data_IF_244453617188
#
_entry.id   IF_244453617188
#
_cell.length_a   1.000
_cell.length_b   1.000
_cell.length_c   1.000
_cell.angle_alpha   90.00
_cell.angle_beta   90.00
_cell.angle_gamma   90.00
#
_symmetry.space_group_name_H-M   'P 1'
#
loop_
_entity.id
_entity.type
_entity.pdbx_description
1 polymer ?
#
# COMPACT_ATOMS: atom_id res chain seq x y z
N UNK A 1 0.73 -22.27 35.36
CA UNK A 1 1.50 -22.82 33.92
C UNK A 1 2.28 -24.27 33.61
N UNK A 2 1.46 -25.04 34.23
CA UNK A 2 1.52 -26.61 33.89
C UNK A 2 0.33 -27.54 33.49
N UNK A 3 -0.40 -27.24 33.06
CA UNK A 3 -2.26 -27.62 33.73
C UNK A 3 -3.03 -27.67 32.21
N UNK A 4 -2.75 -26.63 31.50
CA UNK A 4 -3.82 -25.57 30.28
C UNK A 4 -3.03 -26.06 29.21
N UNK A 5 -2.03 -27.46 29.26
CA UNK A 5 -1.08 -27.91 27.79
C UNK A 5 -1.73 -29.01 27.29
N UNK A 6 -2.46 -29.93 28.18
CA UNK A 6 -2.26 -31.19 27.91
C UNK A 6 -3.63 -31.44 27.06
N UNK A 7 -4.86 -30.85 27.45
CA UNK A 7 -6.04 -30.52 26.12
C UNK A 7 -6.13 -30.46 25.22
N UNK A 8 -4.73 -30.00 24.47
CA UNK A 8 -4.92 -29.34 23.23
C UNK A 8 -4.00 -30.07 22.23
N UNK A 9 -3.12 -31.25 23.18
CA UNK A 9 -2.09 -31.97 21.87
C UNK A 9 -2.58 -33.35 21.72
N UNK A 10 -3.72 -33.90 22.76
CA UNK A 10 -4.53 -35.46 21.76
C UNK A 10 -5.72 -34.80 20.69
N UNK A 11 -6.25 -34.16 20.63
CA UNK A 11 -6.76 -33.88 19.27
C UNK A 11 -6.49 -33.46 17.95
N UNK A 12 -4.85 -32.67 18.19
CA UNK A 12 -4.57 -33.14 17.10
C UNK A 12 -3.12 -34.11 16.50
N UNK A 13 -3.07 -35.09 17.38
CA UNK A 13 -2.66 -36.64 17.37
C UNK A 13 -3.35 -37.86 16.21
N UNK A 14 -5.00 -37.14 16.33
CA UNK A 14 -5.84 -38.65 16.27
C UNK A 14 -6.02 -38.18 14.98
N UNK A 15 -5.82 -36.65 14.13
CA UNK A 15 -5.98 -36.63 12.70
C UNK A 15 -5.09 -36.48 11.99
N UNK A 16 -3.39 -36.37 12.40
CA UNK A 16 -2.34 -36.81 11.88
C UNK A 16 -1.86 -38.38 11.28
N UNK A 17 -2.91 -39.45 12.26
CA UNK A 17 -2.43 -41.23 12.20
C UNK A 17 -3.51 -41.24 10.90
N UNK A 18 -4.56 -40.73 11.18
CA UNK A 18 -5.63 -41.16 9.92
C UNK A 18 -5.44 -40.50 8.28
N UNK A 19 -4.30 -39.94 8.02
CA UNK A 19 -3.98 -39.45 7.03
C UNK A 19 -2.46 -40.00 6.19
N UNK A 20 -1.97 -40.87 7.47
CA UNK A 20 -0.71 -41.69 6.99
C UNK A 20 -0.98 -43.03 6.23
N UNK A 21 -2.47 -43.54 6.19
CA UNK A 21 -2.73 -44.60 5.93
C UNK A 21 -3.37 -44.12 4.94
N UNK A 22 -3.72 -43.52 3.69
CA UNK A 22 -4.17 -43.17 2.59
C UNK A 22 -3.20 -42.73 1.38
N UNK A 23 -2.48 -42.11 1.56
CA UNK A 23 -1.47 -41.23 0.56
C UNK A 23 -0.65 -42.63 -0.34
N UNK A 24 -0.48 -43.75 0.03
CA UNK A 24 -0.05 -44.95 -0.19
C UNK A 24 -0.51 -45.94 -1.43
N UNK A 25 -2.28 -45.64 -1.56
CA UNK A 25 -2.85 -45.54 -2.49
C UNK A 25 -2.55 -45.56 -3.83
N UNK A 26 -2.67 -43.81 -3.34
CA UNK A 26 -2.75 -42.78 -4.82
C UNK A 26 -1.99 -42.72 -6.17
N UNK A 27 -0.86 -43.57 -5.77
CA UNK A 27 0.30 -43.89 -6.95
C UNK A 27 0.64 -44.78 -7.81
N UNK A 28 -0.46 -45.98 -7.60
CA UNK A 28 -0.57 -46.80 -8.68
C UNK A 28 -1.41 -47.24 -9.73
N UNK A 29 -2.71 -45.89 -9.50
CA UNK A 29 -4.09 -46.24 -10.05
C UNK A 29 -4.19 -44.98 -11.50
N UNK A 30 -2.96 -44.94 -12.02
CA UNK A 30 -2.77 -43.86 -13.29
C UNK A 30 -1.92 -44.81 -14.70
N UNK A 31 -1.71 -46.17 -14.15
CA UNK A 31 -1.53 -47.43 -15.24
C UNK A 31 -2.45 -48.29 -15.18
N UNK A 32 -2.80 -48.43 -16.52
CA UNK A 32 -4.08 -49.34 -17.12
C UNK A 32 -5.71 -48.78 -17.75
N UNK A 33 -5.50 -47.77 -18.14
CA UNK A 33 -6.51 -47.18 -18.94
C UNK A 33 -6.18 -47.85 -20.06
N UNK A 34 -6.44 -49.04 -20.69
CA UNK A 34 -6.20 -49.46 -22.52
C UNK A 34 -6.87 -50.77 -22.72
N UNK A 35 -7.58 -50.83 -22.96
CA UNK A 35 -8.37 -52.16 -23.45
C UNK A 35 -9.44 -53.13 -22.86
N UNK A 36 -10.76 -52.73 -22.88
CA UNK A 36 -11.51 -54.03 -22.98
C UNK A 36 -12.74 -53.77 -23.25
N UNK A 37 -13.17 -54.52 -24.81
CA UNK A 37 -14.43 -54.32 -25.32
C UNK A 37 -15.73 -55.02 -24.98
N UNK A 38 -16.77 -54.82 -24.88
CA UNK A 38 -17.94 -55.57 -24.68
C UNK A 38 -17.81 -57.41 -24.27
N UNK A 39 -19.39 -56.68 -23.46
CA UNK A 39 -20.53 -58.50 -23.52
C UNK A 39 -20.25 -59.28 -22.10
N UNK A 40 -21.64 -59.67 -21.72
CA UNK A 40 -21.58 -60.42 -20.41
C UNK A 40 -21.85 -59.54 -18.93
N UNK A 41 -22.97 -58.98 -18.85
CA UNK A 41 -23.28 -58.69 -17.55
C UNK A 41 -24.82 -59.84 -16.94
N UNK A 42 -23.99 -60.45 -15.77
CA UNK A 42 -25.45 -61.28 -15.00
C UNK A 42 -25.23 -61.23 -13.45
N UNK A 43 -25.83 -61.01 -12.52
CA UNK A 43 -26.33 -61.26 -11.42
C UNK A 43 -25.88 -60.02 -10.58
N UNK A 44 -27.15 -59.49 -9.30
CA UNK A 44 -27.08 -59.19 -8.42
C UNK A 44 -25.82 -57.96 -8.36
N UNK A 45 -24.74 -57.94 -8.20
CA UNK A 45 -23.75 -57.07 -7.75
C UNK A 45 -24.11 -55.50 -7.86
N UNK A 46 -24.79 -55.07 -8.93
CA UNK A 46 -24.95 -54.01 -9.48
C UNK A 46 -25.81 -53.04 -8.80
N UNK A 47 -26.29 -53.46 -8.29
CA UNK A 47 -27.27 -52.68 -7.66
C UNK A 47 -26.23 -52.00 -6.01
N UNK A 48 -25.76 -53.12 -5.20
CA UNK A 48 -24.94 -52.82 -4.76
C UNK A 48 -23.87 -51.67 -4.51
N UNK A 49 -23.37 -51.78 -5.78
CA UNK A 49 -22.06 -50.96 -6.29
C UNK A 49 -22.87 -49.49 -7.03
N UNK A 50 -23.63 -49.39 -7.00
CA UNK A 50 -24.33 -47.61 -7.68
C UNK A 50 -24.63 -47.36 -6.41
N UNK A 51 -25.27 -48.02 -5.27
CA UNK A 51 -25.87 -47.41 -4.10
C UNK A 51 -24.51 -46.60 -3.09
N UNK A 52 -23.79 -47.97 -2.89
CA UNK A 52 -22.28 -47.26 -2.59
C UNK A 52 -21.44 -45.86 -3.23
N UNK A 53 -21.74 -45.92 -4.91
CA UNK A 53 -21.25 -44.74 -5.87
C UNK A 53 -21.70 -43.82 -5.25
N UNK A 54 -23.13 -43.21 -4.75
CA UNK A 54 -23.73 -42.45 -4.87
C UNK A 54 -23.68 -41.74 -3.55
N UNK A 55 -23.38 -42.34 -2.55
CA UNK A 55 -23.27 -42.04 -1.65
C UNK A 55 -21.39 -41.36 -0.53
N UNK A 56 -20.38 -41.90 -2.04
CA UNK A 56 -19.16 -41.33 -1.79
C UNK A 56 -19.15 -39.81 -2.95
N UNK A 57 -19.92 -39.95 -4.27
CA UNK A 57 -19.94 -38.79 -4.85
C UNK A 57 -21.05 -37.76 -3.95
N UNK A 58 -21.83 -37.94 -3.17
CA UNK A 58 -22.47 -37.36 -2.30
C UNK A 58 -21.49 -36.48 -0.96
N UNK A 59 -20.81 -37.41 -0.48
CA UNK A 59 -19.80 -36.97 0.37
C UNK A 59 -18.54 -36.26 0.17
N UNK A 60 -17.83 -36.49 -1.03
CA UNK A 60 -17.23 -35.67 -2.25
C UNK A 60 -17.19 -33.76 -2.06
N UNK A 61 -19.13 -33.83 -2.88
CA UNK A 61 -19.35 -32.80 -2.58
C UNK A 61 -20.17 -32.19 -1.51
N UNK A 62 -20.08 -32.82 -0.48
CA UNK A 62 -20.27 -31.78 0.76
C UNK A 62 -19.27 -31.43 1.29
N UNK A 63 -18.23 -31.98 1.27
CA UNK A 63 -16.73 -32.10 1.60
C UNK A 63 -16.24 -30.85 0.95
N UNK A 64 -16.53 -30.85 -0.01
CA UNK A 64 -15.50 -30.01 -1.36
C UNK A 64 -15.66 -28.35 -0.50
N UNK A 65 -16.98 -27.99 -0.15
CA UNK A 65 -17.26 -26.72 0.14
C UNK A 65 -16.81 -26.22 1.60
N UNK A 66 -16.75 -27.21 2.44
CA UNK A 66 -16.40 -27.32 3.67
C UNK A 66 -14.40 -27.01 3.42
N UNK A 67 -13.85 -27.86 2.68
CA UNK A 67 -12.54 -28.18 2.63
C UNK A 67 -12.11 -26.53 2.27
N UNK A 68 -12.76 -26.01 1.23
CA UNK A 68 -12.75 -24.90 0.62
C UNK A 68 -12.36 -23.70 1.35
N UNK A 69 -13.21 -23.81 2.18
CA UNK A 69 -13.92 -22.76 3.07
C UNK A 69 -12.85 -22.52 4.18
N UNK A 70 -12.77 -24.28 4.81
CA UNK A 70 -11.71 -24.19 5.82
C UNK A 70 -10.14 -23.98 5.31
N UNK A 71 -9.82 -24.07 4.09
CA UNK A 71 -8.55 -23.74 3.48
C UNK A 71 -8.20 -22.20 2.98
N UNK A 72 -9.86 -21.27 2.80
CA UNK A 72 -9.85 -20.26 2.88
C UNK A 72 -9.34 -19.83 4.43
N UNK A 73 -10.58 -19.93 5.49
CA UNK A 73 -9.99 -19.62 6.77
C UNK A 73 -8.31 -20.19 6.96
N UNK A 74 -7.72 -21.30 6.68
CA UNK A 74 -6.53 -21.06 7.05
C UNK A 74 -5.49 -20.64 6.57
N UNK A 75 -5.75 -19.93 5.12
CA UNK A 75 -5.16 -19.26 4.32
C UNK A 75 -5.39 -17.66 5.25
N UNK A 76 -6.00 -17.73 5.24
CA UNK A 76 -6.16 -16.15 5.83
C UNK A 76 -6.09 -15.89 7.70
N UNK A 77 -6.01 -17.44 8.07
CA UNK A 77 -5.28 -17.28 9.75
C UNK A 77 -3.97 -17.98 9.66
N UNK A 78 -3.33 -18.38 8.82
CA UNK A 78 -1.44 -19.17 8.92
C UNK A 78 -1.09 -18.08 7.95
N UNK A 79 -1.48 -17.16 7.00
CA UNK A 79 -0.67 -15.73 6.83
C UNK A 79 -0.23 -15.11 8.19
N UNK A 80 1.25 -15.29 8.06
CA UNK A 80 1.70 -14.35 9.07
C UNK A 80 1.29 -12.81 8.13
N UNK A 81 0.27 -11.74 9.16
CA UNK A 81 -0.05 -10.64 8.83
C UNK A 81 1.26 -9.71 8.47
N UNK A 82 2.00 -9.61 7.37
CA UNK A 82 2.71 -9.67 6.62
C UNK A 82 3.05 -7.73 7.02
N UNK A 83 1.68 -7.37 7.31
CA UNK A 83 1.79 -5.70 7.35
C UNK A 83 1.33 -5.43 8.64
N UNK A 84 1.88 -6.77 9.41
CA UNK A 84 1.63 -6.21 11.37
C UNK A 84 2.55 -5.25 12.33
N UNK A 85 3.60 -5.47 11.08
CA UNK A 85 5.06 -4.79 11.13
C UNK A 85 5.33 -3.61 10.26
N UNK A 86 4.19 -2.57 9.71
CA UNK A 86 4.41 -1.89 9.32
C UNK A 86 3.16 -1.03 9.60
N UNK A 87 3.27 0.44 9.22
CA UNK A 87 2.45 1.47 9.98
C UNK A 87 2.22 2.20 8.89
N UNK A 88 1.07 3.15 9.07
CA UNK A 88 0.51 4.45 8.24
C UNK A 88 1.00 5.78 8.98
N UNK A 89 1.53 6.50 8.25
CA UNK A 89 1.86 8.25 8.68
C UNK A 89 0.41 8.80 8.00
N UNK A 90 -0.24 9.64 8.21
CA UNK A 90 -1.07 10.49 7.90
C UNK A 90 -1.18 11.82 8.72
N UNK A 91 -1.85 12.63 8.01
CA UNK A 91 -2.05 14.05 8.42
C UNK A 91 -3.40 14.28 9.05
N UNK A 92 -3.49 14.52 10.51
CA UNK A 92 -4.93 14.78 11.15
C UNK A 92 -5.10 16.42 11.37
N UNK A 93 -5.79 17.05 10.50
CA UNK A 93 -6.39 18.30 11.13
C UNK A 93 -7.48 18.91 11.93
N UNK A 94 -6.91 18.89 13.26
CA UNK A 94 -8.04 19.74 14.21
C UNK A 94 -7.90 21.46 14.18
N UNK A 95 -8.71 21.95 14.68
CA UNK A 95 -8.97 23.60 14.73
C UNK A 95 -7.23 24.12 13.79
N UNK A 96 -8.01 24.24 12.82
CA UNK A 96 -7.04 24.40 12.09
C UNK A 96 -5.52 24.05 11.83
N UNK A 97 -4.88 23.31 13.07
CA UNK A 97 -3.61 22.88 12.72
C UNK A 97 -3.89 21.44 12.45
N UNK A 98 -2.52 21.28 11.67
CA UNK A 98 -2.18 19.83 10.72
C UNK A 98 -0.94 18.77 11.95
N UNK A 99 -1.08 18.50 11.99
CA UNK A 99 -0.42 17.63 12.44
C UNK A 99 0.20 15.86 12.00
N UNK A 100 1.18 15.29 12.23
CA UNK A 100 1.56 14.14 11.56
C UNK A 100 0.95 13.06 12.71
N UNK A 101 0.60 12.19 12.32
CA UNK A 101 -0.39 10.83 13.10
C UNK A 101 0.78 9.44 12.44
N UNK A 102 0.49 8.39 13.33
CA UNK A 102 1.05 7.03 13.01
C UNK A 102 -0.18 6.42 13.32
N UNK A 103 -0.50 5.45 12.82
CA UNK A 103 -1.13 4.23 12.84
C UNK A 103 -0.97 2.96 12.83
N UNK A 104 -1.56 1.76 12.81
CA UNK A 104 -1.63 0.51 12.49
C UNK A 104 -1.84 0.50 11.30
N UNK A 105 -2.17 -0.69 10.19
CA UNK A 105 -2.84 -0.93 9.19
C UNK A 105 -4.10 -1.46 9.26
N UNK A 106 -4.55 -1.91 10.74
CA UNK A 106 -5.77 -1.91 11.07
C UNK A 106 -6.68 -0.63 11.64
N UNK A 107 -5.73 0.39 11.27
CA UNK A 107 -6.81 1.83 12.23
C UNK A 107 -6.23 1.86 13.23
N UNK A 108 -5.71 1.19 14.23
CA UNK A 108 -5.60 0.71 15.91
C UNK A 108 -4.51 1.68 15.79
N UNK A 109 -3.75 2.20 17.35
CA UNK A 109 -2.69 2.80 17.74
C UNK A 109 -2.61 3.70 16.88
N UNK A 110 -3.66 4.40 17.10
CA UNK A 110 -3.21 6.04 16.64
C UNK A 110 -2.31 7.12 17.40
N UNK A 111 -1.22 7.37 17.09
CA UNK A 111 -0.50 8.50 18.05
C UNK A 111 0.02 9.55 16.98
N UNK A 112 -0.05 10.64 17.91
CA UNK A 112 0.48 12.03 17.22
C UNK A 112 2.05 12.09 17.50
N UNK A 113 2.49 12.33 16.40
CA UNK A 113 4.31 12.67 16.46
C UNK A 113 4.77 13.93 16.41
N UNK A 114 3.94 14.94 15.90
CA UNK A 114 4.16 16.32 15.79
C UNK A 114 3.31 17.10 16.66
N UNK A 115 3.57 17.66 17.85
CA UNK A 115 2.57 18.32 18.73
C UNK A 115 3.35 19.96 19.64
N UNK A 116 4.39 19.61 18.85
CA UNK A 116 4.78 21.45 19.08
C UNK A 116 3.86 22.53 18.88
N UNK A 117 2.87 22.52 19.04
CA UNK A 117 2.21 23.64 19.22
C UNK A 117 2.29 24.76 20.64
N UNK A 118 3.28 26.11 20.21
CA UNK A 118 3.50 26.89 21.40
C UNK A 118 1.97 27.45 21.11
N UNK A 119 1.87 28.22 22.67
CA UNK A 119 0.83 28.74 23.11
C UNK A 119 0.32 30.23 22.06
N UNK A 120 -0.30 30.61 21.01
CA UNK A 120 -0.34 31.10 19.89
C UNK A 120 0.03 31.01 18.73
N UNK A 121 0.50 29.59 18.67
CA UNK A 121 1.30 29.41 17.49
C UNK A 121 1.34 28.02 17.04
N UNK A 122 0.19 27.32 16.02
CA UNK A 122 -0.07 26.69 15.52
C UNK A 122 0.95 26.23 14.60
N UNK A 123 1.74 25.11 14.19
CA UNK A 123 2.39 24.87 13.06
C UNK A 123 1.64 24.43 12.15
N UNK A 124 1.99 23.77 10.96
CA UNK A 124 0.99 23.17 9.85
C UNK A 124 2.21 22.31 9.39
N UNK A 125 2.19 20.67 9.52
CA UNK A 125 3.24 19.88 9.53
C UNK A 125 1.88 18.78 8.54
N UNK A 126 2.62 18.48 6.99
CA UNK A 126 2.02 18.21 5.73
C UNK A 126 2.95 17.02 5.14
N UNK A 127 2.34 16.36 4.19
CA UNK A 127 3.02 15.42 3.51
C UNK A 127 4.12 14.43 3.97
N UNK A 128 3.84 13.81 5.14
CA UNK A 128 5.29 12.88 5.54
C UNK A 128 5.39 11.82 4.21
N UNK A 129 6.36 11.39 4.24
CA UNK A 129 7.27 10.23 3.60
C UNK A 129 8.11 9.63 4.12
N UNK A 130 8.18 7.93 3.96
CA UNK A 130 9.49 7.22 5.13
C UNK A 130 10.61 7.27 4.03
N UNK A 131 11.39 7.15 5.20
CA UNK A 131 12.95 6.48 4.88
C UNK A 131 12.41 5.24 4.35
N UNK A 132 13.34 4.77 2.92
CA UNK A 132 13.06 2.86 3.07
C UNK A 132 13.58 2.22 3.65
N UNK A 133 14.46 2.65 4.95
CA UNK A 133 14.92 1.93 6.19
C UNK A 133 13.73 1.82 7.02
N UNK A 134 12.82 2.92 6.69
CA UNK A 134 11.32 2.43 8.00
C UNK A 134 11.83 3.79 8.44
N UNK A 135 13.50 4.21 9.25
CA UNK A 135 14.10 4.97 10.55
C UNK A 135 13.47 6.08 10.78
N UNK A 136 13.30 6.65 9.03
CA UNK A 136 13.41 8.43 9.93
C UNK A 136 11.57 8.64 8.64
N UNK A 137 10.90 9.91 8.76
CA UNK A 137 10.16 10.34 8.27
C UNK A 137 10.20 12.39 7.80
N UNK A 138 10.46 12.36 6.26
CA UNK A 138 10.26 13.91 6.02
C UNK A 138 9.39 13.96 5.60
N UNK A 139 9.15 15.36 6.33
CA UNK A 139 7.54 16.18 5.97
C UNK A 139 7.78 17.62 6.00
N UNK A 140 6.73 18.45 4.96
CA UNK A 140 6.73 19.59 5.13
C UNK A 140 6.13 20.02 6.56
N UNK A 141 6.95 21.48 6.71
CA UNK A 141 6.65 22.10 8.37
C UNK A 141 6.10 23.88 7.55
N UNK A 142 5.81 24.59 7.91
CA UNK A 142 5.22 25.90 8.07
C UNK A 142 5.37 26.05 9.30
N UNK A 143 6.47 26.32 9.97
CA UNK A 143 6.24 25.77 11.48
C UNK A 143 5.89 27.31 12.16
N UNK A 144 6.15 28.75 10.76
CA UNK A 144 5.50 30.12 11.90
C UNK A 144 4.36 30.73 11.04
N UNK A 145 3.94 29.43 10.74
CA UNK A 145 2.56 29.83 10.02
C UNK A 145 2.66 31.07 9.23
N UNK A 146 3.82 31.65 8.43
CA UNK A 146 3.68 32.73 7.55
C UNK A 146 3.85 32.69 6.39
N UNK A 147 3.34 30.91 6.07
CA UNK A 147 3.53 30.29 4.53
C UNK A 147 5.16 30.66 4.37
N UNK A 148 5.88 30.03 5.27
CA UNK A 148 7.51 29.71 5.28
C UNK A 148 7.90 28.23 5.32
N UNK A 149 7.43 27.38 4.00
CA UNK A 149 7.17 26.10 3.54
C UNK A 149 8.75 25.72 4.03
N UNK A 150 9.32 24.67 4.78
CA UNK A 150 10.56 23.92 5.03
C UNK A 150 10.56 22.33 4.83
N UNK A 151 11.39 21.74 4.40
CA UNK A 151 11.47 19.92 4.48
C UNK A 151 11.95 19.72 6.21
N UNK A 152 11.30 19.05 6.45
CA UNK A 152 12.25 18.90 8.23
C UNK A 152 12.08 16.91 7.93
N UNK A 153 13.15 16.63 8.80
CA UNK A 153 13.48 14.97 9.25
C UNK A 153 12.65 14.85 10.75
N UNK A 154 12.49 13.56 10.89
CA UNK A 154 12.16 13.22 12.34
C UNK A 154 12.48 11.45 12.39
N UNK A 155 12.94 11.51 13.34
CA UNK A 155 13.05 9.24 13.30
C UNK A 155 11.21 8.76 13.40
N UNK A 156 11.40 7.42 13.21
CA UNK A 156 9.81 7.11 12.73
C UNK A 156 8.54 6.71 13.42
N UNK A 157 9.39 7.41 14.96
CA UNK A 157 8.50 7.75 16.46
C UNK A 157 8.78 8.98 17.08
N UNK A 158 8.47 10.23 15.94
CA UNK A 158 8.18 11.29 16.07
C UNK A 158 10.04 12.25 16.85
N UNK A 159 10.63 11.68 17.18
CA UNK A 159 11.56 12.61 17.93
C UNK A 159 12.87 12.48 17.13
N UNK A 160 13.89 13.66 17.23
CA UNK A 160 14.91 14.09 16.88
C UNK A 160 14.29 15.31 15.84
N UNK A 161 13.92 15.73 15.46
CA UNK A 161 12.87 16.76 14.58
C UNK A 161 14.05 17.72 14.12
N UNK A 162 14.33 17.93 12.95
CA UNK A 162 15.16 18.83 12.41
C UNK A 162 15.27 19.12 10.81
N UNK A 163 15.31 20.39 10.95
CA UNK A 163 15.26 21.05 9.99
C UNK A 163 16.11 20.28 8.66
N UNK A 164 15.80 20.07 7.53
CA UNK A 164 17.16 19.82 6.17
C UNK A 164 16.88 20.73 5.39
N UNK A 165 15.88 21.98 4.97
CA UNK A 165 16.13 22.94 3.62
C UNK A 165 16.16 24.40 4.54
N UNK A 166 17.19 25.17 4.35
CA UNK A 166 16.62 26.34 4.77
C UNK A 166 15.40 27.15 4.19
N UNK A 167 15.72 28.10 4.81
CA UNK A 167 14.11 29.29 5.03
C UNK A 167 14.45 30.55 3.55
N UNK A 168 15.08 30.18 2.74
CA UNK A 168 15.04 31.13 1.61
C UNK A 168 14.34 31.04 0.58
N UNK A 169 13.54 29.58 0.47
CA UNK A 169 12.35 29.55 -0.57
C UNK A 169 11.11 28.93 0.28
N UNK A 170 10.24 28.40 -0.56
CA UNK A 170 9.05 27.54 0.04
C UNK A 170 9.23 25.99 -0.53
N UNK A 171 9.72 25.17 0.39
CA UNK A 171 9.80 23.81 0.11
C UNK A 171 9.07 22.83 0.52
N UNK A 172 8.22 22.41 -0.39
CA UNK A 172 7.18 20.98 0.17
C UNK A 172 6.84 19.71 -0.64
N UNK A 173 6.61 18.50 0.29
CA UNK A 173 5.74 17.29 -0.43
C UNK A 173 7.43 16.77 -0.54
N UNK A 174 8.15 16.38 0.25
CA UNK A 174 9.16 15.62 0.31
C UNK A 174 9.06 14.68 -0.03
N UNK A 175 9.66 13.37 -1.16
CA UNK A 175 9.94 11.84 -1.32
C UNK A 175 11.02 11.76 -1.03
N UNK A 176 11.78 10.53 -0.43
CA UNK A 176 12.59 9.91 -0.61
C UNK A 176 13.04 8.96 -2.03
N UNK A 177 14.28 9.08 -1.86
CA UNK A 177 15.08 7.94 -2.88
C UNK A 177 14.52 6.49 -2.17
N UNK A 178 14.62 5.64 -3.17
CA UNK A 178 14.43 4.28 -2.64
C UNK A 178 15.65 3.40 -2.13
N UNK A 179 17.06 4.14 -2.88
CA UNK A 179 17.90 3.96 -1.80
C UNK A 179 18.20 4.59 -0.62
N UNK A 180 17.58 5.42 -0.48
CA UNK A 180 18.01 6.45 1.10
C UNK A 180 18.78 7.33 1.03
N UNK A 181 19.29 7.61 0.22
CA UNK A 181 20.27 8.94 -0.15
C UNK A 181 19.86 10.23 -0.78
N UNK A 182 18.98 10.13 -1.19
CA UNK A 182 18.11 11.51 -2.06
C UNK A 182 16.57 11.78 -0.92
N UNK A 183 16.47 12.88 -1.21
CA UNK A 183 15.09 13.45 -1.23
C UNK A 183 14.47 14.25 -2.51
N UNK A 184 13.81 14.43 -3.10
CA UNK A 184 12.95 15.32 -4.61
C UNK A 184 11.76 15.93 -3.42
N UNK A 185 12.02 16.91 -3.56
CA UNK A 185 10.73 18.42 -3.14
C UNK A 185 10.41 18.85 -4.02
N UNK A 186 9.16 19.41 -4.06
CA UNK A 186 9.15 20.84 -4.98
C UNK A 186 8.84 22.18 -3.94
N UNK A 187 9.40 23.27 -5.07
CA UNK A 187 9.58 24.65 -4.63
C UNK A 187 8.22 25.22 -5.02
N UNK A 188 7.94 25.95 -4.02
CA UNK A 188 6.27 26.66 -4.53
C UNK A 188 6.25 27.79 -5.06
N UNK A 189 7.64 28.64 -4.47
CA UNK A 189 7.69 30.01 -5.12
C UNK A 189 8.30 30.34 -6.89
N UNK A 190 9.10 29.28 -7.29
CA UNK A 190 9.29 29.33 -8.67
C UNK A 190 9.11 28.23 -9.98
N UNK A 191 8.15 27.29 -9.48
CA UNK A 191 7.53 26.20 -9.68
C UNK A 191 8.61 25.00 -10.20
N UNK A 192 8.77 24.24 -9.71
CA UNK A 192 9.70 23.13 -9.89
C UNK A 192 10.61 22.32 -9.08
N UNK A 193 11.05 21.19 -9.49
CA UNK A 193 11.40 19.84 -8.53
C UNK A 193 12.87 20.33 -8.02
N UNK A 194 13.30 20.10 -6.81
CA UNK A 194 14.77 19.89 -6.69
C UNK A 194 15.21 18.62 -6.00
N UNK A 195 16.24 18.39 -5.99
CA UNK A 195 16.59 16.93 -5.62
C UNK A 195 17.93 17.31 -4.43
N UNK A 196 17.70 17.17 -3.41
CA UNK A 196 19.04 17.32 -2.34
C UNK A 196 19.71 15.59 -1.85
N UNK A 197 21.18 15.25 -2.13
CA UNK A 197 21.99 14.65 -1.89
C UNK A 197 22.29 14.54 -0.18
N UNK A 198 21.81 13.75 0.72
CA UNK A 198 21.58 14.00 2.51
C UNK A 198 23.08 13.32 2.80
N UNK A 199 24.05 12.86 2.06
CA UNK A 199 25.47 12.95 2.08
C UNK A 199 26.38 14.10 1.98
N UNK A 200 25.89 15.26 2.07
CA UNK A 200 26.84 15.99 1.71
C UNK A 200 25.58 17.66 1.34
N UNK A 201 24.36 17.53 1.82
CA UNK A 201 23.38 18.41 1.93
C UNK A 201 23.48 19.35 0.16
N UNK A 202 24.12 18.45 -1.21
CA UNK A 202 23.71 19.67 -2.17
C UNK A 202 22.57 19.34 -2.84
N UNK A 203 22.02 20.47 -3.07
CA UNK A 203 20.42 20.59 -4.01
C UNK A 203 20.79 21.23 -5.14
N UNK A 204 20.41 20.58 -5.77
CA UNK A 204 20.39 20.74 -7.39
C UNK A 204 18.58 21.00 -7.70
N UNK A 205 18.39 22.16 -8.92
CA UNK A 205 17.22 21.93 -9.82
C UNK A 205 16.82 21.01 -10.14
N UNK A 206 15.82 20.29 -10.94
CA UNK A 206 15.58 19.45 -11.86
C UNK A 206 14.62 19.81 -12.96
N UNK A 207 13.63 20.42 -12.63
CA UNK A 207 12.47 21.17 -13.11
C UNK A 207 12.60 22.21 -12.95
N UNK A 208 12.12 23.04 -14.27
CA UNK A 208 11.63 24.37 -14.84
C UNK A 208 10.72 25.14 -14.51
N UNK A 209 9.56 23.86 -14.57
CA UNK A 209 8.14 23.64 -14.80
C UNK A 209 7.00 23.60 -13.75
N UNK A 210 6.05 23.81 -13.74
CA UNK A 210 4.82 23.29 -12.78
C UNK A 210 4.63 21.90 -12.80
N UNK A 211 5.74 20.93 -12.11
CA UNK A 211 5.64 20.00 -12.16
C UNK A 211 5.31 19.66 -10.79
N UNK A 212 4.76 18.38 -10.07
CA UNK A 212 4.31 18.16 -8.78
C UNK A 212 3.79 16.39 -8.83
N UNK A 213 3.39 16.27 -7.49
CA UNK A 213 3.34 14.99 -7.59
C UNK A 213 3.72 13.57 -7.70
N UNK A 214 5.27 13.40 -7.35
CA UNK A 214 6.65 13.17 -7.26
C UNK A 214 5.94 11.53 -6.64
N UNK A 215 6.20 11.00 -7.83
CA UNK A 215 6.56 9.39 -7.03
C UNK A 215 7.57 8.91 -8.10
N UNK A 216 8.77 8.52 -6.95
CA UNK A 216 9.73 7.52 -7.16
C UNK A 216 9.64 6.12 -7.85
N UNK A 217 10.37 5.80 -9.40
CA UNK A 217 10.40 4.28 -9.42
C UNK A 217 11.33 3.49 -8.56
N UNK A 218 10.93 2.30 -8.27
CA UNK A 218 11.21 1.71 -7.39
C UNK A 218 12.78 1.02 -7.71
N UNK A 219 13.26 1.68 -8.73
CA UNK A 219 15.00 1.18 -9.33
C UNK A 219 15.42 2.41 -8.60
N UNK A 220 14.90 3.69 -8.56
CA UNK A 220 16.09 4.84 -8.21
C UNK A 220 16.39 5.84 -9.46
N UNK A 221 16.10 5.60 -10.43
CA UNK A 221 16.58 5.31 -11.91
C UNK A 221 15.69 6.75 -12.63
N UNK A 222 14.36 7.28 -11.76
CA UNK A 222 14.02 8.39 -12.24
C UNK A 222 13.03 8.68 -10.90
N UNK A 223 11.62 9.28 -11.36
CA UNK A 223 10.44 9.43 -10.80
C UNK A 223 9.22 9.72 -12.08
N UNK A 224 8.04 9.27 -11.50
CA UNK A 224 6.65 9.65 -12.61
C UNK A 224 6.19 11.06 -11.69
N UNK A 225 6.17 11.77 -12.57
CA UNK A 225 5.27 13.29 -12.21
C UNK A 225 4.47 13.49 -12.88
N UNK A 226 3.27 14.57 -12.66
CA UNK A 226 2.59 15.19 -13.44
C UNK A 226 3.68 16.64 -13.89
N UNK A 227 3.10 16.75 -15.42
CA UNK A 227 4.32 18.03 -15.68
C UNK A 227 3.53 18.87 -16.52
N UNK A 228 3.18 20.02 -16.28
CA UNK A 228 2.16 21.26 -16.82
C UNK A 228 2.80 21.45 -18.31
N UNK A 229 3.71 21.50 -18.48
CA UNK A 229 4.70 22.21 -19.99
C UNK A 229 5.12 20.93 -20.90
N UNK A 230 4.54 19.61 -20.77
CA UNK A 230 4.91 18.95 -21.69
C UNK A 230 4.24 19.11 -23.01
N UNK A 231 4.92 18.26 -24.01
CA UNK A 231 5.19 18.44 -25.53
C UNK A 231 3.35 18.48 -25.68
N UNK A 232 3.11 17.77 -24.94
CA UNK A 232 1.63 16.86 -25.76
C UNK A 232 0.49 17.67 -25.01
N UNK A 233 0.70 18.95 -24.29
CA UNK A 233 -0.24 19.34 -22.89
C UNK A 233 -0.21 18.91 -21.87
N UNK A 234 -0.36 19.30 -20.47
CA UNK A 234 -0.55 18.71 -19.11
C UNK A 234 -0.68 17.18 -19.05
N UNK A 235 -0.13 16.40 -18.50
CA UNK A 235 0.16 15.19 -18.45
C UNK A 235 1.09 14.08 -17.33
N UNK A 236 0.91 13.14 -17.14
CA UNK A 236 1.60 12.35 -16.04
C UNK A 236 2.92 11.13 -16.85
N UNK A 237 4.50 11.70 -16.61
CA UNK A 237 5.37 11.31 -17.74
C UNK A 237 6.49 10.65 -16.62
N UNK A 238 7.39 10.05 -17.18
CA UNK A 238 8.31 9.74 -16.35
C UNK A 238 9.46 10.22 -17.10
N UNK A 239 9.97 11.04 -15.88
CA UNK A 239 11.40 11.48 -15.59
C UNK A 239 12.75 11.27 -15.12
N UNK A 240 13.61 11.04 -16.13
CA UNK A 240 14.87 10.90 -15.49
C UNK A 240 15.58 11.92 -14.33
N UNK A 241 16.71 11.35 -13.64
CA UNK A 241 17.56 12.46 -12.79
C UNK A 241 18.18 13.20 -13.46
N UNK A 242 18.41 13.17 -14.71
CA UNK A 242 19.77 13.91 -16.08
C UNK A 242 18.46 14.93 -16.24
N UNK A 243 16.90 15.14 -16.09
CA UNK A 243 15.54 16.01 -16.24
C UNK A 243 15.47 15.71 -17.78
N UNK A 244 15.67 14.62 -18.43
CA UNK A 244 15.17 14.26 -19.80
C UNK A 244 13.88 13.50 -19.41
N UNK A 245 12.76 13.22 -20.51
CA UNK A 245 11.56 12.69 -20.20
C UNK A 245 12.24 11.20 -20.93
N UNK A 246 11.60 10.02 -19.96
CA UNK A 246 11.75 9.09 -20.61
C UNK A 246 10.48 8.31 -21.01
N UNK A 247 9.54 8.54 -20.65
CA UNK A 247 8.31 8.20 -21.73
C UNK A 247 6.87 9.19 -21.15
N UNK A 248 5.97 8.91 -21.79
CA UNK A 248 4.66 9.76 -20.80
C UNK A 248 3.95 8.30 -20.92
N UNK A 249 3.03 8.69 -19.70
CA UNK A 249 2.20 7.86 -19.20
C UNK A 249 0.65 7.65 -19.61
N UNK A 250 0.24 9.45 -18.92
CA UNK A 250 -0.96 8.98 -19.15
C UNK A 250 -1.07 11.08 -20.02
N UNK A 251 -0.98 11.19 -21.54
CA UNK A 251 -1.55 12.57 -21.95
C UNK A 251 -3.19 13.40 -20.94
N UNK A 252 -3.19 14.57 -20.80
CA UNK A 252 -4.35 15.29 -20.51
C UNK A 252 -4.49 14.65 -19.18
N UNK A 253 -4.04 14.44 -18.35
CA UNK A 253 -3.78 14.12 -17.00
C UNK A 253 -3.33 15.37 -16.35
N UNK A 254 -4.60 16.11 -16.12
CA UNK A 254 -4.09 17.39 -15.24
C UNK A 254 -4.19 17.02 -13.52
N UNK A 255 -2.96 17.62 -13.00
CA UNK A 255 -2.72 17.58 -11.66
C UNK A 255 -3.20 15.89 -11.01
N UNK A 256 -2.87 14.96 -12.18
CA UNK A 256 -2.60 13.32 -11.75
C UNK A 256 -1.47 13.25 -10.52
N UNK A 257 -2.24 12.43 -10.02
CA UNK A 257 -1.66 11.70 -8.68
C UNK A 257 -0.96 10.43 -8.63
N UNK A 258 -0.35 9.89 -8.30
CA UNK A 258 0.40 8.42 -8.98
C UNK A 258 1.47 7.78 -7.77
N UNK A 259 0.99 6.76 -7.33
CA UNK A 259 2.27 5.90 -6.58
C UNK A 259 2.33 4.12 -7.69
N UNK A 260 3.32 4.35 -7.14
CA UNK A 260 4.28 2.99 -7.59
C UNK A 260 3.83 1.81 -6.82
N UNK A 261 3.54 0.54 -7.62
CA UNK A 261 3.84 -0.60 -6.49
C UNK A 261 5.36 -0.75 -6.18
N UNK A 262 5.25 -1.53 -5.02
CA UNK A 262 7.00 -1.67 -4.41
C UNK A 262 7.40 -2.69 -5.34
N UNK A 263 7.24 -3.62 -6.23
CA UNK A 263 7.41 -4.03 -7.51
C UNK A 263 7.97 -3.45 -8.61
N UNK A 264 7.45 -2.33 -8.54
CA UNK A 264 7.54 -1.76 -10.07
C UNK A 264 6.67 -2.00 -10.71
N UNK A 265 5.69 -3.09 -10.84
CA UNK A 265 4.95 -3.90 -11.93
C UNK A 265 4.06 -2.83 -12.58
N UNK A 266 2.98 -1.90 -11.24
CA UNK A 266 1.95 -1.20 -11.25
C UNK A 266 1.70 0.08 -11.01
N UNK A 267 1.33 1.06 -11.15
CA UNK A 267 0.74 2.35 -10.68
C UNK A 267 -0.68 2.25 -10.42
N UNK A 268 -0.88 3.03 -9.48
CA UNK A 268 -2.29 3.48 -8.77
C UNK A 268 -2.07 5.40 -9.14
N UNK A 269 -3.79 5.29 -10.14
CA UNK A 269 -3.34 6.79 -10.35
C UNK A 269 -4.84 7.45 -10.02
N UNK A 270 -4.83 8.69 -9.52
CA UNK A 270 -5.78 9.50 -9.58
C UNK A 270 -6.04 10.52 -10.38
N UNK A 271 -7.23 10.21 -11.03
CA UNK A 271 -6.74 11.73 -11.79
C UNK A 271 -9.08 11.91 -12.37
N UNK A 272 -8.53 13.19 -13.04
CA UNK A 272 -9.75 14.02 -13.35
C UNK A 272 -9.98 13.46 -14.74
N UNK A 273 -11.95 13.30 -15.07
CA UNK A 273 -12.26 12.50 -15.84
C UNK A 273 -13.52 13.20 -16.28
N UNK A 274 -13.98 13.86 -17.41
CA UNK A 274 -15.44 14.19 -17.13
C UNK A 274 -16.08 14.94 -15.90
N UNK A 275 -15.15 15.75 -15.49
CA UNK A 275 -15.56 16.56 -14.57
C UNK A 275 -16.04 15.83 -12.99
N UNK A 276 -15.21 14.51 -12.88
CA UNK A 276 -15.17 13.41 -11.90
C UNK A 276 -13.98 12.90 -11.21
N UNK A 277 -13.21 12.76 -9.98
CA UNK A 277 -12.07 12.16 -9.86
C UNK A 277 -12.54 10.57 -9.88
N UNK A 278 -11.20 9.92 -10.36
CA UNK A 278 -11.35 8.62 -10.19
C UNK A 278 -10.03 7.52 -9.97
N UNK A 279 -9.73 6.69 -9.18
CA UNK A 279 -8.80 6.02 -9.17
C UNK A 279 -8.67 4.54 -10.01
N UNK A 280 -7.82 4.21 -10.67
CA UNK A 280 -7.30 3.29 -11.84
C UNK A 280 -6.22 3.03 -10.96
N UNK A 281 -6.01 1.71 -11.19
CA UNK A 281 -4.63 0.68 -11.41
C UNK A 281 -4.41 0.73 -12.86
N UNK A 282 -2.94 0.50 -13.17
CA UNK A 282 -2.87 0.57 -14.75
C UNK A 282 -1.07 -0.43 -14.53
N UNK A 283 -1.09 -0.83 -15.48
CA UNK A 283 0.94 -1.30 -15.23
C UNK A 283 1.57 -0.41 -15.62
N UNK A 284 2.78 -0.52 -14.97
CA UNK A 284 4.10 0.45 -15.17
C UNK A 284 4.13 1.46 -16.55
N UNK A 285 4.00 0.56 -17.44
CA UNK A 285 3.36 1.06 -19.22
C UNK A 285 3.16 2.07 -19.10
N UNK A 286 2.05 1.77 -18.60
CA UNK A 286 0.47 2.71 -18.16
C UNK A 286 -0.38 2.02 -19.36
N UNK A 287 -0.41 0.72 -19.37
CA UNK A 287 -1.04 -0.27 -20.07
C UNK A 287 -2.45 -0.95 -19.44
N UNK A 288 -3.52 -1.41 -19.94
CA UNK A 288 -4.33 -1.83 -19.32
C UNK A 288 -5.01 -0.97 -17.42
N UNK A 289 -5.28 0.37 -17.82
CA UNK A 289 -6.04 0.65 -17.37
C UNK A 289 -7.00 0.68 -16.79
N UNK A 290 -7.30 0.02 -15.43
CA UNK A 290 -8.90 -0.15 -14.70
C UNK A 290 -9.26 0.49 -13.67
N UNK A 291 -10.73 0.89 -13.61
CA UNK A 291 -10.65 1.51 -12.38
C UNK A 291 -10.94 0.77 -11.08
N UNK A 292 -10.60 1.50 -9.92
CA UNK A 292 -10.98 0.76 -9.04
C UNK A 292 -12.90 1.23 -8.02
N UNK A 293 -13.30 1.70 -8.64
CA UNK A 293 -14.79 2.19 -8.23
C UNK A 293 -14.91 2.41 -6.99
N UNK A 294 -13.93 3.08 -6.16
CA UNK A 294 -14.12 4.10 -4.94
C UNK A 294 -14.74 5.54 -5.12
N UNK A 295 -14.93 5.66 -3.76
CA UNK A 295 -14.89 7.29 -4.23
C UNK A 295 -13.91 7.81 -3.47
N UNK A 296 -13.23 8.96 -4.08
CA UNK A 296 -12.26 9.57 -3.70
C UNK A 296 -12.26 10.62 -3.04
N UNK A 297 -11.47 11.38 -2.25
CA UNK A 297 -11.32 13.07 -2.33
C UNK A 297 -10.73 13.81 -3.33
N UNK A 298 -11.07 15.15 -4.05
CA UNK A 298 -10.47 15.61 -5.18
C UNK A 298 -9.21 15.88 -4.88
N UNK A 299 -8.33 16.46 -4.06
CA UNK A 299 -7.08 16.38 -3.71
C UNK A 299 -6.78 15.19 -2.06
N UNK A 300 -6.52 13.90 -2.87
CA UNK A 300 -5.75 13.08 -2.21
C UNK A 300 -4.28 12.38 -2.59
N UNK A 301 -4.07 11.68 -1.52
CA UNK A 301 -2.56 11.42 -1.63
C UNK A 301 -2.82 9.23 -2.05
N UNK A 302 -1.83 8.65 -2.58
CA UNK A 302 -2.34 7.35 -2.85
C UNK A 302 -0.94 6.87 -2.26
N UNK A 303 -1.31 5.67 -1.42
CA UNK A 303 -0.07 5.15 -0.82
C UNK A 303 0.02 3.55 -0.85
N UNK A 304 1.01 2.69 -1.43
CA UNK A 304 1.14 1.12 -1.60
C UNK A 304 1.30 0.53 -0.38
N UNK A 305 0.98 -0.49 0.14
CA UNK A 305 1.20 -1.29 1.48
C UNK A 305 2.84 -2.01 0.62
N UNK A 306 3.85 -2.05 1.72
CA UNK A 306 5.09 -2.76 1.17
C UNK A 306 4.96 -3.68 0.53
N UNK A 307 3.97 -4.67 0.87
CA UNK A 307 4.08 -5.85 -0.42
C UNK A 307 3.04 -5.99 -1.37
N UNK A 308 2.90 -4.71 -1.74
CA UNK A 308 1.51 -4.45 -2.50
C UNK A 308 0.35 -5.05 -2.86
N UNK A 309 -0.27 -5.38 -1.93
CA UNK A 309 -1.53 -6.19 -1.30
C UNK A 309 -2.73 -5.29 -1.10
N UNK A 310 -2.46 -3.78 -1.00
CA UNK A 310 -3.24 -2.63 0.04
C UNK A 310 -2.76 -1.50 -1.24
N UNK A 311 -3.53 -0.56 -1.16
CA UNK A 311 -3.58 1.09 -1.18
C UNK A 311 -4.19 1.66 -0.09
N UNK A 312 -3.53 2.59 0.99
CA UNK A 312 -4.61 3.71 1.45
C UNK A 312 -4.41 4.98 1.17
N UNK A 313 -5.68 5.84 1.00
CA UNK A 313 -6.17 6.68 0.30
C UNK A 313 -7.09 7.46 1.23
N UNK A 314 -7.49 8.66 0.92
CA UNK A 314 -8.47 9.77 1.28
C UNK A 314 -9.73 9.62 0.91
N UNK A 315 -10.83 9.42 1.39
CA UNK A 315 -12.39 9.65 0.76
C UNK A 315 -12.56 10.66 1.61
N UNK A 316 -14.27 11.09 0.76
CA UNK A 316 -15.17 11.95 1.73
C UNK A 316 -15.92 11.29 1.45
N UNK A 317 -16.59 9.96 1.47
CA UNK A 317 -17.91 9.82 1.10
C UNK A 317 -19.05 9.29 2.72
N UNK A 318 -18.03 9.85 3.42
CA UNK A 318 -18.91 9.67 4.69
C UNK A 318 -18.74 11.14 5.55
N UNK A 319 -18.71 12.42 4.89
CA UNK A 319 -18.91 14.12 4.75
C UNK A 319 -18.00 14.55 5.68
N UNK A 320 -16.39 13.80 5.49
CA UNK A 320 -15.79 14.46 6.19
C UNK A 320 -14.15 13.84 5.15
N UNK A 321 -13.15 14.30 5.45
CA UNK A 321 -11.86 13.61 4.84
C UNK A 321 -11.68 12.62 5.91
N UNK A 322 -11.05 11.50 5.50
CA UNK A 322 -11.03 10.23 6.33
C UNK A 322 -9.75 9.11 5.27
N UNK A 323 -9.07 8.63 6.26
CA UNK A 323 -8.34 7.46 5.85
C UNK A 323 -8.96 5.76 5.48
N UNK A 324 -8.66 5.48 4.03
CA UNK A 324 -9.76 4.58 3.73
C UNK A 324 -8.34 3.78 3.17
N UNK A 325 -8.15 2.24 3.55
CA UNK A 325 -7.73 1.24 2.89
C UNK A 325 -7.93 0.12 1.60
N UNK A 326 -8.22 -0.08 0.99
CA UNK A 326 -8.59 -1.47 -0.29
C UNK A 326 -7.56 -2.33 -0.55
N UNK A 327 -7.97 -3.09 -1.46
CA UNK A 327 -6.94 -4.00 -1.87
C UNK A 327 -6.70 -3.39 -3.18
N UNK A 328 -5.49 -3.62 -3.71
CA UNK A 328 -4.81 -3.32 -4.84
C UNK A 328 -5.57 -3.68 -5.90
N UNK A 329 -6.19 -3.96 -6.24
CA UNK A 329 -7.71 -4.90 -7.11
C UNK A 329 -9.02 -4.00 -6.78
N UNK A 330 -9.11 -3.04 -6.12
CA UNK A 330 -10.37 -2.26 -5.62
C UNK A 330 -11.28 -2.90 -4.40
N UNK A 331 -11.00 -3.76 -4.32
CA UNK A 331 -11.97 -4.74 -3.78
C UNK A 331 -11.71 -4.55 -1.96
N UNK A 332 -12.81 -5.16 -0.94
CA UNK A 332 -12.61 -4.20 0.16
C UNK A 332 -12.28 -2.99 1.20
N UNK A 333 -12.61 -2.14 0.59
CA UNK A 333 -12.41 -0.89 1.37
C UNK A 333 -13.34 -0.57 2.47
N UNK A 334 -12.26 0.01 3.10
CA UNK A 334 -12.53 -0.18 4.26
C UNK A 334 -11.67 1.68 4.90
N UNK A 335 -12.76 1.91 5.87
CA UNK A 335 -12.47 3.33 6.94
C UNK A 335 -11.48 2.84 8.20
N UNK A 336 -10.06 3.91 8.05
CA UNK A 336 -9.27 3.51 9.21
C UNK A 336 -9.67 4.61 10.10
N UNK A 337 -9.56 5.56 9.85
CA UNK A 337 -10.02 6.96 11.27
C UNK A 337 -11.42 7.00 11.25
N UNK A 338 -11.73 7.40 12.34
CA UNK A 338 -12.99 7.79 12.92
C UNK A 338 -13.67 8.99 13.86
N UNK A 339 -13.10 9.88 13.06
CA UNK A 339 -13.29 11.48 13.55
C UNK A 339 -13.55 12.54 13.30
N UNK A 340 -13.62 13.76 14.18
CA UNK A 340 -14.15 15.02 13.27
C UNK A 340 -13.25 16.05 12.56
N UNK A 341 -11.85 15.40 12.31
CA UNK A 341 -10.68 15.93 11.99
C UNK A 341 -10.74 15.99 10.35
N UNK A 342 -10.09 16.40 9.84
CA UNK A 342 -9.71 16.48 8.11
C UNK A 342 -8.68 15.52 8.14
N UNK A 343 -8.48 14.09 7.59
CA UNK A 343 -7.85 13.08 7.72
C UNK A 343 -6.87 13.23 6.57
N UNK A 344 -5.64 13.57 6.05
CA UNK A 344 -5.50 13.56 4.46
C UNK A 344 -3.44 13.15 4.44
N UNK A 345 -3.04 13.02 3.33
CA UNK A 345 -1.79 12.53 3.33
C UNK A 345 -1.30 10.97 3.67
N UNK A 346 -2.26 9.41 3.69
CA UNK A 346 -1.70 8.86 3.89
C UNK A 346 -0.10 8.32 3.20
N UNK A 347 0.68 7.93 3.91
CA UNK A 347 2.37 7.20 3.96
C UNK A 347 2.04 5.88 4.49
N UNK A 348 2.27 4.74 3.64
CA UNK A 348 2.39 3.55 4.68
C UNK A 348 4.26 3.58 4.55
N UNK A 349 4.61 2.68 5.73
CA UNK A 349 5.77 2.54 5.57
C UNK A 349 6.31 1.08 5.00
N UNK A 350 7.50 1.35 4.37
CA UNK A 350 8.38 -0.16 4.11
C UNK A 350 7.89 -0.99 5.67
N UNK A 351 8.27 -2.04 5.42
CA UNK A 351 8.71 -3.07 6.45
C UNK A 351 9.50 -2.45 7.32
N UNK A 352 8.41 -2.26 8.68
CA UNK A 352 10.01 -1.68 9.82
C UNK A 352 10.41 -2.72 10.58
N UNK A 353 11.99 -2.77 10.57
CA UNK A 353 12.84 -4.13 11.16
C UNK A 353 12.29 -3.89 12.76
N UNK A 354 12.04 -4.87 13.22
CA UNK A 354 11.78 -5.38 14.88
C UNK A 354 13.09 -4.74 15.24
N UNK A 355 12.81 -3.91 16.44
CA UNK A 355 13.28 -2.77 17.15
C UNK A 355 14.41 -4.13 17.71
N UNK A 356 16.02 -4.23 17.43
CA UNK A 356 16.69 -5.23 18.14
C UNK A 356 16.78 -4.44 19.77
N UNK A 357 16.07 -4.56 20.26
CA UNK A 357 16.09 -4.11 21.78
C UNK A 357 17.23 -4.78 22.49
N UNK A 358 18.08 -3.70 22.49
CA UNK A 358 20.24 -4.36 22.81
C UNK A 358 19.86 -4.20 24.51
N UNK A 359 19.52 -5.82 25.07
CA UNK A 359 19.80 -6.14 26.05
C UNK A 359 20.98 -5.90 26.62
#
# INVERSE_FOLDING_TARGET
>A
MKELAQTGLQSAFIVCDSLKIRLHGFAQMFKFIRIWRRDQMHSALTRKIILTRSLWMAAIFLARPACILSAQTMEDTAAVDLLADTRIAFVSRSNLNFDIYLMNPDGSNIIRLTDNAKPGHVPGHMHPDWSPDGSRIAYTTDPERHGQFSIWIMNSDGREQSQLTDKSRNFLSPKWSPDGTKIIFAERDHDGLFIMNLDNARRRRITFTKDSHIAWLPDGSGFACYSANSPQGGGLYIMNLDRTIRGLLIGNAEDAISAWSPDGSKLVVNLERDSQWATYVMEADGANMIPLNNRVAEHTTLSWSPDGSKVAYVSDEDGNFEIYVMNANGGHQRRLTHNSHYDADPAWSPFLQPSVDED
#
